data_IF_413268300287
#
_entry.id   IF_413268300287
#
_cell.length_a   1.000
_cell.length_b   1.000
_cell.length_c   1.000
_cell.angle_alpha   90.00
_cell.angle_beta   90.00
_cell.angle_gamma   90.00
#
_symmetry.space_group_name_H-M   'P 1'
#
loop_
_entity.id
_entity.type
_entity.pdbx_description
1 polymer ?
#
# COMPACT_ATOMS: atom_id res chain seq x y z
N UNK A 1 -0.50 16.62 20.37
CA UNK A 1 -1.39 17.34 19.32
C UNK A 1 -1.86 17.20 18.21
N UNK A 2 -1.56 16.20 17.81
CA UNK A 2 -2.59 15.41 16.12
C UNK A 2 -4.33 15.30 16.64
N UNK A 3 -4.11 14.53 17.45
CA UNK A 3 -5.65 13.77 18.13
C UNK A 3 -6.48 14.39 18.41
N UNK A 4 -6.14 16.01 18.79
CA UNK A 4 -7.14 16.65 18.96
C UNK A 4 -7.95 17.43 17.99
N UNK A 5 -6.84 17.74 17.09
CA UNK A 5 -7.58 18.42 15.74
C UNK A 5 -8.30 17.38 14.96
N UNK A 6 -7.74 16.18 14.85
CA UNK A 6 -8.64 14.91 14.16
C UNK A 6 -10.14 14.55 14.68
N UNK A 7 -10.12 15.22 16.63
CA UNK A 7 -11.47 14.97 17.11
C UNK A 7 -12.21 15.96 17.03
N UNK A 8 -11.53 17.51 16.35
CA UNK A 8 -12.30 18.58 15.87
C UNK A 8 -12.92 18.42 14.65
N UNK A 9 -12.06 17.86 13.29
CA UNK A 9 -12.47 17.34 12.30
C UNK A 9 -13.59 16.54 12.34
N UNK A 10 -13.94 15.65 13.21
CA UNK A 10 -14.26 14.42 13.03
C UNK A 10 -16.17 15.30 13.80
N UNK A 11 -16.23 16.03 14.82
CA UNK A 11 -16.70 17.04 15.04
C UNK A 11 -17.47 17.81 14.26
N UNK A 12 -17.15 17.93 13.07
CA UNK A 12 -17.39 19.13 12.25
C UNK A 12 -18.53 19.06 11.15
N UNK A 13 -18.67 17.20 11.08
CA UNK A 13 -19.18 16.50 9.97
C UNK A 13 -18.93 16.67 8.70
N UNK A 14 -17.41 17.00 8.50
CA UNK A 14 -16.92 16.92 7.00
C UNK A 14 -16.92 15.22 6.47
N UNK A 15 -17.74 15.52 5.16
CA UNK A 15 -17.81 14.45 3.92
C UNK A 15 -16.43 14.23 3.65
N UNK A 16 -15.75 14.64 3.84
CA UNK A 16 -14.21 13.83 3.42
C UNK A 16 -13.25 14.27 4.35
N UNK A 17 -12.63 13.02 4.86
CA UNK A 17 -11.29 13.22 5.48
C UNK A 17 -9.89 12.59 5.17
N UNK A 18 -8.63 13.16 4.89
CA UNK A 18 -7.69 12.86 4.30
C UNK A 18 -7.15 13.18 5.69
N UNK A 19 -5.85 12.03 5.87
CA UNK A 19 -5.26 11.67 6.97
C UNK A 19 -4.03 10.74 6.39
N UNK A 20 -2.83 11.67 6.32
CA UNK A 20 -1.95 11.53 5.53
C UNK A 20 -0.25 11.99 6.38
N UNK A 21 0.19 11.22 6.81
CA UNK A 21 1.66 11.41 7.27
C UNK A 21 2.63 12.09 5.94
N UNK A 22 2.44 13.68 6.12
CA UNK A 22 3.57 14.50 5.40
C UNK A 22 5.46 13.81 5.74
N UNK A 23 5.77 13.30 4.92
CA UNK A 23 6.95 13.06 4.92
C UNK A 23 7.85 11.57 4.45
N UNK A 24 7.39 11.86 3.43
CA UNK A 24 8.19 10.39 2.13
C UNK A 24 9.05 11.13 1.09
N UNK A 25 9.99 11.64 1.47
CA UNK A 25 11.37 12.21 0.55
C UNK A 25 11.20 11.00 -0.51
N UNK A 26 10.70 11.86 -2.02
CA UNK A 26 11.22 11.22 -3.29
C UNK A 26 12.66 10.54 -2.92
N UNK A 27 12.55 9.18 -3.11
CA UNK A 27 13.79 8.48 -2.91
C UNK A 27 13.97 8.19 -4.73
N UNK A 28 14.57 9.42 -5.49
CA UNK A 28 14.93 9.06 -6.40
C UNK A 28 16.46 7.57 -5.89
N UNK A 29 16.22 6.55 -6.80
CA UNK A 29 17.11 5.19 -7.16
C UNK A 29 18.39 6.74 -7.54
N UNK A 30 19.53 6.38 -6.98
CA UNK A 30 20.98 6.43 -7.32
C UNK A 30 21.53 5.56 -7.95
N UNK A 31 21.37 5.43 -9.46
CA UNK A 31 22.12 4.52 -9.60
C UNK A 31 23.48 3.76 -9.56
N UNK A 32 23.34 2.24 -8.73
CA UNK A 32 25.10 2.23 -8.76
C UNK A 32 26.02 2.53 -9.70
N UNK A 33 26.80 2.73 -9.44
CA UNK A 33 28.23 3.03 -10.43
C UNK A 33 28.72 1.82 -11.15
N UNK A 34 28.93 2.35 -12.62
CA UNK A 34 29.33 0.82 -13.17
C UNK A 34 30.84 1.37 -13.44
N UNK A 35 31.74 0.78 -12.68
CA UNK A 35 33.12 0.16 -12.51
C UNK A 35 33.74 -0.19 -13.63
N UNK A 36 33.87 -0.46 -14.71
CA UNK A 36 34.77 -1.14 -15.58
C UNK A 36 36.04 -0.42 -15.24
N UNK A 37 37.36 -1.72 -15.39
CA UNK A 37 38.76 -0.97 -15.99
C UNK A 37 40.15 -1.98 -15.27
N UNK A 38 39.86 -2.76 -14.73
CA UNK A 38 41.30 -3.43 -15.50
C UNK A 38 42.52 -3.46 -14.53
N UNK A 39 43.21 -3.63 -14.40
CA UNK A 39 45.17 -3.88 -14.10
C UNK A 39 45.72 -4.48 -13.09
N UNK A 40 45.96 -5.85 -13.43
CA UNK A 40 47.27 -6.96 -12.31
C UNK A 40 48.47 -5.37 -11.70
N UNK A 41 48.47 -6.34 -10.89
CA UNK A 41 50.48 -6.77 -10.84
C UNK A 41 50.63 -6.52 -8.90
N UNK A 42 52.11 -7.04 -8.55
CA UNK A 42 51.92 -7.92 -7.45
C UNK A 42 53.29 -6.83 -6.52
N UNK A 43 53.28 -7.13 -5.05
CA UNK A 43 53.80 -7.11 -4.37
C UNK A 43 54.25 -5.09 -3.40
N UNK A 44 55.21 -5.53 -2.55
CA UNK A 44 54.70 -5.24 -1.01
C UNK A 44 55.11 -4.13 -0.24
N UNK A 45 54.78 -4.09 1.08
CA UNK A 45 55.24 -2.82 2.28
C UNK A 45 55.52 -1.80 1.99
N UNK A 46 54.49 -1.03 2.34
CA UNK A 46 54.36 0.78 2.97
C UNK A 46 54.21 0.52 4.31
N UNK A 47 54.61 1.12 5.38
CA UNK A 47 53.61 2.07 6.25
C UNK A 47 53.43 3.09 5.82
N UNK A 48 52.53 3.32 6.23
CA UNK A 48 51.26 4.30 6.40
C UNK A 48 51.03 4.69 8.09
N UNK A 49 51.38 5.84 8.33
CA UNK A 49 50.65 6.44 9.86
C UNK A 49 49.74 6.32 10.25
N UNK A 50 49.43 6.31 11.50
CA UNK A 50 48.25 6.18 12.44
C UNK A 50 47.98 7.52 12.45
N UNK A 51 47.46 8.18 11.70
CA UNK A 51 46.04 9.21 11.97
C UNK A 51 45.14 9.41 11.31
N UNK A 52 44.26 8.80 10.75
CA UNK A 52 42.79 9.13 10.32
C UNK A 52 41.67 8.39 10.22
N UNK A 53 41.86 8.74 11.66
CA UNK A 53 40.59 7.68 12.42
C UNK A 53 39.23 8.66 11.85
N UNK A 54 39.13 8.60 10.59
CA UNK A 54 37.27 8.53 10.20
C UNK A 54 36.51 8.36 11.54
N UNK A 55 35.69 9.24 11.99
CA UNK A 55 34.79 8.99 13.26
C UNK A 55 34.31 7.35 12.81
N UNK A 56 33.98 6.51 13.32
CA UNK A 56 33.70 5.50 12.87
C UNK A 56 32.28 5.98 13.39
N UNK A 57 31.31 5.18 11.98
CA UNK A 57 30.13 4.88 12.32
C UNK A 57 28.90 5.73 13.26
N UNK A 58 28.31 7.28 12.94
CA UNK A 58 27.27 7.63 13.45
C UNK A 58 25.87 6.59 12.93
N UNK A 59 25.85 6.19 14.04
CA UNK A 59 24.45 4.92 13.59
C UNK A 59 23.35 5.58 13.42
N UNK A 60 23.35 5.24 12.22
CA UNK A 60 22.02 5.93 11.10
C UNK A 60 20.64 5.28 12.51
N UNK A 61 20.46 6.08 13.30
CA UNK A 61 19.35 5.24 14.17
C UNK A 61 17.86 5.74 12.61
N UNK A 62 17.82 4.92 11.96
CA UNK A 62 16.28 5.07 10.82
C UNK A 62 15.18 6.06 11.74
N UNK A 63 15.09 7.31 11.49
CA UNK A 63 13.79 8.27 12.35
C UNK A 63 12.58 7.16 12.03
N UNK A 64 12.05 6.65 13.39
CA UNK A 64 11.06 6.15 13.40
C UNK A 64 10.13 6.95 13.00
N UNK A 65 9.58 7.06 11.67
CA UNK A 65 8.35 7.99 12.04
C UNK A 65 7.03 7.78 13.03
N UNK A 66 6.78 8.45 13.76
CA UNK A 66 5.93 8.49 14.82
C UNK A 66 4.44 8.21 14.08
N UNK A 67 4.55 7.42 14.15
CA UNK A 67 2.87 6.56 13.44
C UNK A 67 1.67 7.36 14.11
N UNK A 68 0.62 7.85 13.78
CA UNK A 68 -0.65 8.04 14.30
C UNK A 68 -2.04 6.86 14.47
N UNK A 69 -1.93 6.56 15.55
CA UNK A 69 -2.87 5.91 15.72
C UNK A 69 -4.29 6.36 15.25
N UNK A 70 -5.38 5.88 14.54
CA UNK A 70 -6.80 6.14 14.53
C UNK A 70 -7.83 6.51 15.53
N UNK A 71 -8.13 7.81 15.68
CA UNK A 71 -9.00 7.38 16.67
C UNK A 71 -10.70 6.71 16.51
N UNK A 72 -10.84 5.36 17.68
CA UNK A 72 -12.06 4.74 17.54
C UNK A 72 -12.93 5.37 16.52
N UNK A 73 -13.48 6.74 17.36
CA UNK A 73 -15.06 7.34 16.80
C UNK A 73 -14.73 7.32 14.96
N UNK A 74 -13.69 7.22 14.45
CA UNK A 74 -13.54 7.15 12.59
C UNK A 74 -14.02 6.28 12.61
N UNK A 75 -13.85 4.90 13.08
CA UNK A 75 -14.81 3.37 12.27
C UNK A 75 -16.25 3.85 13.11
N UNK A 76 -16.97 4.85 13.39
CA UNK A 76 -18.81 4.76 13.37
C UNK A 76 -19.18 6.14 12.82
N UNK A 77 -18.34 6.59 12.14
CA UNK A 77 -18.51 8.12 11.93
C UNK A 77 -19.72 8.47 10.23
N UNK A 78 -20.50 8.29 11.14
CA UNK A 78 -21.94 8.74 9.63
C UNK A 78 -22.04 9.92 8.71
N UNK A 79 -21.01 10.26 8.85
CA UNK A 79 -20.85 11.46 8.05
C UNK A 79 -19.49 12.04 7.08
N UNK A 80 -19.08 10.52 7.16
CA UNK A 80 -18.14 10.86 6.23
C UNK A 80 -18.50 10.01 4.91
N UNK A 81 -18.49 10.37 3.54
CA UNK A 81 -18.37 9.86 2.35
C UNK A 81 -17.00 9.14 1.66
N UNK A 82 -15.83 10.00 1.80
CA UNK A 82 -14.38 10.08 1.55
C UNK A 82 -13.58 9.66 2.65
N UNK A 83 -12.84 8.59 2.33
CA UNK A 83 -12.05 8.41 3.92
C UNK A 83 -10.38 8.34 3.35
N UNK A 84 -9.58 8.92 3.44
CA UNK A 84 -7.90 8.49 2.68
C UNK A 84 -7.53 8.67 3.95
N UNK A 85 -6.46 7.87 3.68
CA UNK A 85 -5.59 7.25 5.18
C UNK A 85 -4.09 6.68 4.15
N UNK A 86 -2.95 7.28 5.22
CA UNK A 86 -2.01 7.66 4.08
C UNK A 86 -0.92 7.24 5.38
N UNK A 87 -0.06 6.11 4.92
CA UNK A 87 1.44 5.84 6.17
C UNK A 87 0.90 6.04 7.70
N UNK A 88 -0.45 4.97 7.71
CA UNK A 88 -0.94 5.40 9.67
C UNK A 88 -0.69 3.40 9.85
N UNK A 89 -1.28 3.06 10.80
CA UNK A 89 -0.94 1.80 11.76
C UNK A 89 -2.61 1.54 11.62
N UNK A 90 -3.31 0.30 11.72
CA UNK A 90 -4.34 0.46 10.83
C UNK A 90 -5.01 -1.06 11.96
N UNK A 91 -5.93 -0.51 13.46
CA UNK A 91 -6.27 -1.36 14.51
C UNK A 91 -7.25 -1.24 14.90
N UNK A 92 -8.34 -1.83 13.81
CA UNK A 92 -10.02 -1.42 13.87
C UNK A 92 -10.37 -2.04 14.87
N UNK A 93 -11.18 -1.34 15.56
CA UNK A 93 -12.45 -1.79 16.81
C UNK A 93 -13.44 -3.21 15.90
N UNK A 94 -13.90 -4.35 16.82
CA UNK A 94 -14.13 -5.17 16.36
C UNK A 94 -15.31 -5.12 15.04
N UNK A 95 -16.54 -3.72 15.85
CA UNK A 95 -17.32 -3.46 14.79
C UNK A 95 -17.34 -2.11 14.47
N UNK A 96 -17.22 -2.14 13.27
CA UNK A 96 -17.08 -0.51 12.07
C UNK A 96 -18.31 -0.73 11.04
N UNK A 97 -18.54 0.63 10.97
CA UNK A 97 -20.40 1.28 10.68
C UNK A 97 -19.47 2.53 10.18
N UNK A 98 -19.41 2.72 9.11
CA UNK A 98 -19.30 3.76 7.87
C UNK A 98 -20.36 3.20 6.78
N UNK A 99 -21.90 3.84 7.14
CA UNK A 99 -22.68 3.21 6.40
C UNK A 99 -22.82 4.34 4.97
N UNK A 100 -22.08 5.33 5.36
CA UNK A 100 -22.17 6.30 4.05
C UNK A 100 -20.68 6.42 3.26
N UNK A 101 -19.95 5.91 3.33
CA UNK A 101 -18.70 4.89 2.96
C UNK A 101 -18.80 5.11 1.26
N UNK A 102 -18.33 6.15 0.98
CA UNK A 102 -18.79 6.32 -1.05
C UNK A 102 -16.86 5.86 -1.21
N UNK A 103 -15.84 6.58 -0.78
CA UNK A 103 -14.72 6.28 -1.07
C UNK A 103 -14.18 6.23 0.20
N UNK A 104 -13.19 4.69 -0.28
CA UNK A 104 -11.87 4.52 0.59
C UNK A 104 -10.83 4.32 -0.11
N UNK A 105 -9.73 5.18 0.16
CA UNK A 105 -8.35 5.30 -0.21
C UNK A 105 -7.46 4.86 1.13
N UNK A 106 -6.46 3.76 0.72
CA UNK A 106 -5.28 3.40 1.99
C UNK A 106 -3.75 3.25 1.00
N UNK A 107 -3.11 3.76 1.19
CA UNK A 107 -1.83 4.35 1.44
C UNK A 107 -0.80 4.25 2.33
N UNK A 108 0.01 2.89 2.26
CA UNK A 108 1.33 2.41 3.28
C UNK A 108 0.47 2.35 4.30
N UNK A 109 -0.63 1.22 4.74
CA UNK A 109 -1.35 1.15 6.00
C UNK A 109 -0.28 -0.02 6.40
N UNK A 110 -0.28 0.06 7.62
CA UNK A 110 0.44 -0.99 8.43
C UNK A 110 -0.44 -1.95 9.25
N UNK A 111 -1.05 -2.59 8.38
CA UNK A 111 -2.06 -3.64 8.98
C UNK A 111 -2.19 -5.02 8.60
N UNK A 112 -2.46 -5.79 9.73
CA UNK A 112 -2.87 -7.64 8.88
C UNK A 112 -3.76 -7.18 7.69
N UNK A 113 -4.12 -8.17 6.92
CA UNK A 113 -5.03 -8.09 6.09
C UNK A 113 -6.75 -8.86 6.65
N UNK A 114 -6.40 -8.97 7.48
CA UNK A 114 -8.11 -9.34 8.17
C UNK A 114 -8.15 -7.85 8.89
N UNK A 115 -7.48 -6.84 8.84
CA UNK A 115 -8.42 -5.61 10.08
C UNK A 115 -8.46 -4.52 8.76
N UNK A 116 -7.64 -4.91 7.26
CA UNK A 116 -8.51 -3.93 5.90
C UNK A 116 -9.35 -4.83 5.41
N UNK A 117 -9.80 -6.05 5.54
CA UNK A 117 -11.00 -6.53 5.16
C UNK A 117 -12.03 -6.31 6.24
N UNK A 118 -11.96 -6.44 7.29
CA UNK A 118 -13.19 -5.80 8.41
C UNK A 118 -13.38 -4.20 8.55
N UNK A 119 -12.35 -3.52 7.70
CA UNK A 119 -12.47 -2.14 7.36
C UNK A 119 -13.87 -1.87 6.00
N UNK A 120 -12.63 -2.47 4.72
CA UNK A 120 -13.81 -3.20 3.61
C UNK A 120 -15.53 -3.36 4.72
N UNK A 121 -15.15 -4.42 4.73
CA UNK A 121 -16.70 -4.69 5.14
C UNK A 121 -17.73 -3.96 5.77
N UNK A 122 -16.94 -3.03 6.83
CA UNK A 122 -18.24 -1.80 7.83
C UNK A 122 -18.35 -1.05 6.46
N UNK A 123 -18.13 -0.90 5.24
CA UNK A 123 -18.28 0.17 4.46
C UNK A 123 -19.53 -0.21 3.22
N UNK A 124 -20.95 -0.61 3.66
CA UNK A 124 -21.63 -1.02 2.93
C UNK A 124 -21.98 -0.28 1.31
N UNK A 125 -22.14 1.15 1.39
CA UNK A 125 -22.30 1.93 0.68
C UNK A 125 -20.88 2.28 -0.47
N UNK A 126 -19.82 1.21 -0.54
CA UNK A 126 -18.19 1.57 -1.21
C UNK A 126 -18.69 1.74 -3.00
N UNK A 127 -18.08 2.73 -3.59
CA UNK A 127 -18.14 2.88 -4.25
C UNK A 127 -17.10 2.86 -5.29
N UNK A 128 -15.89 2.69 -4.68
CA UNK A 128 -14.29 3.35 -4.76
C UNK A 128 -13.70 3.20 -3.93
N UNK A 129 -12.55 1.92 -4.20
CA UNK A 129 -11.58 1.23 -3.60
C UNK A 129 -10.34 1.45 -4.22
N UNK A 130 -9.29 2.38 -3.54
CA UNK A 130 -7.98 2.18 -3.74
C UNK A 130 -6.98 1.46 -2.46
N UNK A 131 -6.44 0.54 -2.73
CA UNK A 131 -5.26 0.09 -2.24
C UNK A 131 -3.75 -0.02 -2.58
N UNK A 132 -3.07 0.77 -2.07
CA UNK A 132 -1.36 1.45 -2.10
C UNK A 132 -0.94 0.72 -0.99
N UNK A 133 0.37 0.01 -1.79
CA UNK A 133 1.29 -0.21 -0.71
C UNK A 133 0.28 -0.78 0.73
N UNK A 134 -0.40 -2.13 0.65
CA UNK A 134 -0.78 -2.32 1.65
C UNK A 134 -0.43 -3.66 2.46
N UNK A 135 -0.67 -4.15 3.21
CA UNK A 135 -0.61 -5.67 3.89
C UNK A 135 0.52 -5.88 4.44
N UNK A 136 1.29 -5.04 4.96
CA UNK A 136 2.61 -5.28 5.76
C UNK A 136 2.25 -5.73 6.78
N UNK A 137 2.69 -6.24 8.09
CA UNK A 137 2.56 -5.97 9.58
C UNK A 137 4.01 -5.63 10.12
N UNK A 138 4.87 -5.64 9.76
CA UNK A 138 6.51 -5.52 9.93
C UNK A 138 6.71 -4.25 10.39
N UNK A 139 7.61 -4.27 11.25
CA UNK A 139 8.37 -2.46 11.81
C UNK A 139 9.37 -2.65 11.57
N UNK A 140 10.32 -3.65 10.60
CA UNK A 140 11.26 -3.46 9.84
C UNK A 140 11.20 -3.54 8.41
N UNK A 141 11.74 -2.49 8.12
CA UNK A 141 11.97 -1.98 6.66
C UNK A 141 12.50 -2.80 5.45
N UNK A 142 13.32 -4.02 5.99
CA UNK A 142 14.14 -4.93 5.80
C UNK A 142 14.06 -6.16 5.65
N UNK A 143 12.94 -6.84 6.47
CA UNK A 143 12.41 -7.93 6.52
C UNK A 143 11.21 -7.93 6.66
N UNK A 144 10.28 -7.41 5.96
CA UNK A 144 8.55 -7.92 6.08
C UNK A 144 8.11 -9.10 6.00
N UNK A 145 7.71 -9.58 7.37
CA UNK A 145 7.38 -10.88 7.09
C UNK A 145 5.67 -10.72 6.62
N UNK A 146 5.73 -11.43 5.27
CA UNK A 146 4.11 -10.70 4.44
C UNK A 146 3.32 -11.78 5.74
N UNK A 147 2.50 -11.29 5.76
CA UNK A 147 1.18 -11.43 5.86
C UNK A 147 0.58 -12.46 4.89
N UNK A 148 1.17 -13.67 4.78
CA UNK A 148 0.99 -14.41 4.34
C UNK A 148 -0.65 -14.63 3.68
N UNK A 149 -1.49 -14.03 4.13
CA UNK A 149 -2.94 -15.00 4.43
C UNK A 149 -3.88 -13.03 3.87
N UNK A 150 -2.70 -12.30 3.40
CA UNK A 150 -3.75 -10.98 2.58
C UNK A 150 -4.40 -11.11 1.90
N UNK A 151 -5.78 -11.23 1.98
CA UNK A 151 -7.01 -11.76 1.05
C UNK A 151 -7.78 -10.45 1.55
N UNK A 152 -8.76 -10.18 0.35
CA UNK A 152 -9.49 -9.39 0.43
C UNK A 152 -11.08 -10.01 -0.85
N UNK A 153 -12.20 -9.37 0.15
CA UNK A 153 -13.14 -9.95 -0.79
C UNK A 153 -14.38 -8.84 -0.65
N UNK A 154 -14.77 -8.40 -1.93
CA UNK A 154 -15.86 -7.30 -1.81
C UNK A 154 -16.92 -7.73 -3.04
N UNK A 155 -17.69 -8.56 -2.70
CA UNK A 155 -18.90 -9.12 -2.81
C UNK A 155 -20.32 -8.65 -2.61
N UNK A 156 -20.27 -7.71 -1.78
CA UNK A 156 -21.50 -7.18 -1.33
C UNK A 156 -21.93 -5.65 -1.54
N UNK A 157 -20.77 -5.19 -2.65
CA UNK A 157 -20.19 -3.70 -2.83
C UNK A 157 -21.16 -3.68 -4.33
N UNK A 158 -21.17 -2.03 -4.54
CA UNK A 158 -21.93 -1.74 -5.76
C UNK A 158 -20.77 -0.70 -6.27
N UNK A 159 -19.13 -1.20 -6.72
CA UNK A 159 -18.19 -1.27 -6.95
C UNK A 159 -18.00 -0.14 -8.08
N UNK A 160 -18.04 0.83 -8.80
CA UNK A 160 -17.46 1.01 -9.77
C UNK A 160 -16.05 1.54 -10.10
N UNK A 161 -15.24 1.84 -9.03
CA UNK A 161 -13.99 1.72 -8.87
C UNK A 161 -13.35 1.14 -8.17
N UNK A 162 -12.38 0.16 -8.76
CA UNK A 162 -10.74 -0.06 -7.83
C UNK A 162 -9.71 -0.26 -8.44
N UNK A 163 -8.74 0.04 -7.55
CA UNK A 163 -7.11 0.06 -7.56
C UNK A 163 -6.83 -0.32 -6.81
N UNK A 164 -5.86 -1.61 -7.04
CA UNK A 164 -4.93 -2.29 -6.69
C UNK A 164 -3.18 -2.03 -6.79
N UNK A 165 -2.65 -1.27 -6.00
CA UNK A 165 -1.12 -0.77 -6.27
C UNK A 165 -0.24 -0.91 -5.48
N UNK A 166 0.72 -2.13 -6.06
CA UNK A 166 2.24 -2.06 -5.12
C UNK A 166 1.93 -2.80 -3.93
N UNK A 167 0.80 -3.97 -3.74
CA UNK A 167 0.10 -4.60 -3.00
C UNK A 167 0.71 -5.80 -2.78
N UNK A 168 2.10 -6.07 -2.83
CA UNK A 168 2.96 -7.49 -3.37
C UNK A 168 2.60 -8.67 -2.55
N UNK A 169 2.23 -8.49 -1.13
CA UNK A 169 1.87 -9.15 -0.02
C UNK A 169 0.34 -9.84 -0.72
N UNK A 170 -0.30 -9.16 -1.69
CA UNK A 170 -1.97 -9.28 -1.65
C UNK A 170 -1.97 -10.91 -2.16
N UNK A 171 -2.62 -12.07 -1.87
CA UNK A 171 -2.79 -13.32 -2.20
C UNK A 171 -4.03 -13.73 -3.32
N UNK A 172 -5.10 -12.80 -2.50
CA UNK A 172 -5.80 -12.60 -3.64
C UNK A 172 -7.05 -11.81 -3.68
N UNK A 173 -7.68 -11.21 -4.31
CA UNK A 173 -8.98 -10.49 -4.47
C UNK A 173 -9.59 -10.82 -4.79
N UNK A 174 -10.94 -11.58 -4.44
CA UNK A 174 -12.37 -11.49 -4.86
C UNK A 174 -13.48 -10.42 -4.83
N UNK A 175 -13.95 -9.69 -6.41
CA UNK A 175 -14.35 -8.57 -6.63
C UNK A 175 -15.64 -8.66 -6.86
N UNK A 176 -16.86 -8.44 -6.73
CA UNK A 176 -18.21 -7.99 -7.95
C UNK A 176 -17.97 -7.03 -8.41
N UNK A 177 -17.82 -7.66 -9.27
CA UNK A 177 -17.68 -6.95 -10.31
C UNK A 177 -18.71 -6.01 -11.14
N UNK A 178 -20.30 -6.24 -11.54
CA UNK A 178 -20.97 -6.23 -11.85
C UNK A 178 -21.20 -4.82 -12.41
N UNK A 179 -21.20 -3.92 -11.55
CA UNK A 179 -20.58 -2.17 -11.64
C UNK A 179 -19.47 -1.63 -12.23
N UNK A 180 -18.40 -2.42 -12.42
CA UNK A 180 -16.91 -1.82 -12.35
C UNK A 180 -16.84 -1.06 -13.60
N UNK A 181 -16.60 -0.24 -13.53
CA UNK A 181 -16.19 1.05 -14.68
C UNK A 181 -14.81 0.47 -15.14
N UNK A 182 -14.19 0.96 -13.88
CA UNK A 182 -12.53 1.42 -13.83
C UNK A 182 -11.97 0.49 -12.90
N UNK A 183 -10.72 -0.17 -13.75
CA UNK A 183 -9.56 -0.95 -13.20
C UNK A 183 -8.66 -0.43 -13.10
N UNK A 184 -7.59 -0.27 -12.06
CA UNK A 184 -6.16 -0.45 -12.14
C UNK A 184 -5.12 -1.21 -11.55
N UNK A 185 -4.42 -1.89 -12.28
CA UNK A 185 -3.44 -2.42 -11.19
C UNK A 185 -1.87 -1.84 -11.59
N UNK A 186 -1.21 -2.00 -10.27
CA UNK A 186 0.11 -1.52 -10.19
C UNK A 186 0.99 -2.80 -9.40
N UNK A 187 1.74 -3.45 -9.58
CA UNK A 187 1.99 -4.45 -9.37
C UNK A 187 3.32 -5.15 -9.75
N UNK A 188 3.85 -6.44 -9.35
CA UNK A 188 4.87 -7.43 -9.95
C UNK A 188 4.11 -8.35 -10.85
N UNK A 189 4.26 -8.83 -11.88
CA UNK A 189 3.14 -9.95 -13.14
C UNK A 189 2.29 -10.87 -11.77
N UNK A 190 1.27 -10.51 -12.10
CA UNK A 190 0.11 -10.92 -11.17
C UNK A 190 0.20 -12.70 -11.24
N UNK A 191 -0.18 -13.57 -10.44
CA UNK A 191 -0.43 -14.72 -10.03
C UNK A 191 -2.14 -14.86 -11.17
N UNK A 192 -2.49 -15.95 -11.79
CA UNK A 192 -3.72 -15.93 -12.03
C UNK A 192 -4.78 -16.54 -11.14
N UNK A 193 -4.58 -16.56 -9.73
CA UNK A 193 -5.19 -16.36 -8.57
C UNK A 193 -5.35 -15.07 -7.61
N UNK A 194 -4.94 -14.30 -8.17
CA UNK A 194 -4.39 -12.54 -7.80
C UNK A 194 -6.07 -12.09 -7.68
N UNK A 195 -6.38 -12.47 -8.79
CA UNK A 195 -7.77 -11.67 -8.98
C UNK A 195 -8.81 -12.38 -9.63
N UNK A 196 -9.92 -11.99 -8.58
CA UNK A 196 -11.50 -13.18 -9.03
C UNK A 196 -12.05 -12.00 -9.69
N UNK A 197 -12.75 -11.58 -10.71
CA UNK A 197 -14.29 -10.64 -11.19
C UNK A 197 -15.22 -11.55 -11.16
N UNK A 198 -15.96 -11.37 -10.27
CA UNK A 198 -17.60 -11.67 -9.95
C UNK A 198 -18.86 -11.06 -11.17
N UNK A 199 -19.25 -11.69 -11.68
CA UNK A 199 -20.35 -11.35 -12.51
C UNK A 199 -20.14 -10.59 -14.02
N UNK A 200 -21.39 -10.03 -14.69
CA UNK A 200 -21.28 -9.61 -16.11
C UNK A 200 -20.40 -8.24 -15.76
N UNK A 201 -19.08 -8.11 -16.47
CA UNK A 201 -18.52 -6.81 -16.17
C UNK A 201 -18.02 -5.88 -17.65
N UNK A 202 -18.31 -4.71 -17.76
CA UNK A 202 -18.28 -3.91 -18.67
C UNK A 202 -17.34 -2.69 -18.63
N UNK A 203 -16.13 -3.31 -18.03
CA UNK A 203 -14.66 -2.46 -17.61
C UNK A 203 -14.54 -1.23 -18.42
N UNK A 204 -14.73 -0.24 -18.59
CA UNK A 204 -14.64 1.14 -19.71
C UNK A 204 -13.12 1.12 -19.88
N UNK A 205 -12.71 1.15 -18.94
CA UNK A 205 -11.10 1.38 -18.49
C UNK A 205 -10.25 0.79 -17.76
N UNK A 206 -9.54 0.42 -18.23
CA UNK A 206 -8.14 -0.92 -17.98
C UNK A 206 -6.81 -0.27 -17.61
N UNK A 207 -6.22 0.45 -16.42
CA UNK A 207 -4.85 0.30 -16.89
C UNK A 207 -3.82 -0.27 -15.86
N UNK A 208 -2.95 -1.32 -16.52
CA UNK A 208 -2.34 -2.31 -15.95
C UNK A 208 -0.79 -1.71 -15.88
N UNK A 209 0.15 -1.68 -14.96
CA UNK A 209 1.17 -1.09 -14.69
C UNK A 209 2.14 -2.14 -14.26
N UNK A 210 3.12 -2.24 -14.12
CA UNK A 210 4.37 -3.25 -13.25
C UNK A 210 5.55 -2.44 -12.40
N UNK A 211 5.85 -2.71 -10.90
CA UNK A 211 6.49 -2.42 -10.40
C UNK A 211 8.05 -3.02 -10.98
N UNK A 212 8.86 -2.36 -11.05
CA UNK A 212 10.41 -2.52 -11.99
C UNK A 212 10.61 -2.65 -13.60
N UNK A 213 11.85 -2.47 -13.87
CA UNK A 213 12.23 -2.50 -15.24
C UNK A 213 12.11 -3.62 -16.29
N UNK A 214 11.40 -4.71 -16.13
CA UNK A 214 11.50 -5.46 -16.86
C UNK A 214 10.18 -6.60 -16.83
N UNK A 215 9.51 -6.35 -17.42
CA UNK A 215 8.31 -7.25 -17.67
C UNK A 215 9.03 -8.05 -18.93
N UNK A 216 9.11 -9.73 -18.76
CA UNK A 216 9.42 -10.04 -19.84
C UNK A 216 8.35 -10.87 -20.70
N UNK A 217 8.49 -10.65 -22.39
CA UNK A 217 7.71 -10.80 -22.96
C UNK A 217 6.79 -12.16 -23.09
N UNK A 218 6.85 -13.24 -22.46
CA UNK A 218 5.76 -14.12 -21.79
C UNK A 218 4.65 -13.64 -20.69
N UNK A 219 5.01 -12.68 -19.90
CA UNK A 219 3.78 -12.26 -19.14
C UNK A 219 2.30 -11.56 -19.72
N UNK A 220 2.38 -11.14 -21.02
CA UNK A 220 1.73 -11.17 -21.78
C UNK A 220 0.12 -11.49 -21.67
N UNK A 221 0.01 -13.50 -21.80
CA UNK A 221 -0.81 -14.42 -21.84
C UNK A 221 -1.45 -14.16 -20.44
N UNK A 222 -0.94 -14.34 -19.00
CA UNK A 222 -1.26 -14.05 -18.10
C UNK A 222 -1.96 -12.75 -17.48
N UNK A 223 -1.87 -11.57 -18.01
CA UNK A 223 -2.87 -10.28 -18.33
C UNK A 223 -4.05 -11.04 -18.36
N UNK A 224 -4.57 -11.92 -19.66
CA UNK A 224 -5.47 -11.71 -20.59
C UNK A 224 -6.31 -12.70 -19.47
N UNK A 225 -5.70 -13.98 -19.10
CA UNK A 225 -6.17 -14.66 -17.98
C UNK A 225 -6.53 -14.08 -16.78
N UNK A 226 -5.82 -13.07 -15.94
CA UNK A 226 -5.98 -11.91 -14.89
C UNK A 226 -7.33 -11.36 -15.03
N UNK A 227 -8.21 -11.07 -16.26
CA UNK A 227 -9.16 -10.19 -16.20
C UNK A 227 -10.19 -10.76 -16.77
N UNK A 228 -10.09 -12.01 -17.15
CA UNK A 228 -11.16 -13.02 -17.79
C UNK A 228 -11.90 -13.78 -16.56
#
# INVERSE_FOLDING_TARGET
MRTRWLYHVLKRSSKELHLKHTDLAEYHVKEPYNGEGDGDSDSPHANVPADDRCPASRSYQPYRPDEYALPRRLFSCVAVRTLRLGACTLEPPERIELPFLETLFLSTIRSTGGNIQRLISGCPCLIDLTLERCGYTDKHYKDPLPDKDFTIVVLDKHLRRFSLRCCHNLVQASIDASELRTFEYRGDVPSESLLTLHGAHKISSCTISFCGMKVYKGALPLLRSFLE
#
